data_IF_399375460392
#
_entry.id   IF_399375460392
#
_cell.length_a   1.000
_cell.length_b   1.000
_cell.length_c   1.000
_cell.angle_alpha   90.00
_cell.angle_beta   90.00
_cell.angle_gamma   90.00
#
_symmetry.space_group_name_H-M   'P 1'
#
loop_
_entity.id
_entity.type
_entity.pdbx_description
1 polymer ?
#
# COMPACT_ATOMS: atom_id res chain seq x y z
N UNK A 1 12.74 1.92 8.91
CA UNK A 1 13.79 1.47 10.04
C UNK A 1 13.15 0.13 10.22
N UNK A 2 14.34 -0.77 11.00
CA UNK A 2 14.17 -2.08 10.60
C UNK A 2 15.03 -2.62 12.46
N UNK A 3 14.51 -2.96 13.08
CA UNK A 3 15.29 -3.11 14.47
C UNK A 3 14.63 -4.56 15.16
N UNK A 4 15.69 -5.43 15.78
CA UNK A 4 15.38 -6.49 16.41
C UNK A 4 14.80 -6.05 18.09
N UNK A 5 13.69 -6.46 18.27
CA UNK A 5 13.31 -6.18 19.36
C UNK A 5 13.02 -8.00 19.91
N UNK A 6 12.26 -7.83 21.62
CA UNK A 6 12.56 -9.09 22.22
C UNK A 6 13.63 -9.66 22.17
N UNK A 7 14.81 -9.56 22.28
CA UNK A 7 16.17 -10.34 22.45
C UNK A 7 16.39 -10.65 20.92
N UNK A 8 16.29 -9.96 19.89
CA UNK A 8 16.40 -10.67 18.68
C UNK A 8 15.32 -11.60 18.15
N UNK A 9 14.22 -11.71 18.87
CA UNK A 9 13.42 -13.08 18.57
C UNK A 9 12.37 -12.46 17.74
N UNK A 10 11.77 -11.26 17.31
CA UNK A 10 11.05 -10.29 16.71
C UNK A 10 12.03 -9.65 16.13
N UNK A 11 11.17 -8.43 15.00
CA UNK A 11 11.34 -7.62 14.32
C UNK A 11 10.29 -6.57 13.61
N UNK A 12 10.88 -5.21 14.49
CA UNK A 12 9.76 -4.13 14.20
C UNK A 12 10.28 -3.93 13.11
N UNK A 13 9.18 -3.43 12.09
CA UNK A 13 9.77 -2.98 10.71
C UNK A 13 8.59 -1.60 10.53
N UNK A 14 8.98 -0.58 10.14
CA UNK A 14 8.49 0.63 10.06
C UNK A 14 8.73 1.14 8.69
N UNK A 15 7.73 1.97 8.35
CA UNK A 15 7.59 2.36 6.60
C UNK A 15 7.00 3.57 6.60
N UNK A 16 7.67 5.01 6.59
CA UNK A 16 7.08 6.54 6.87
C UNK A 16 6.86 6.93 5.11
N UNK A 17 6.19 6.83 4.71
CA UNK A 17 5.81 7.39 3.12
C UNK A 17 4.70 8.71 3.50
N UNK A 18 5.58 9.91 3.52
CA UNK A 18 4.86 10.99 3.71
C UNK A 18 3.98 11.69 2.69
N UNK A 19 3.91 11.55 1.01
CA UNK A 19 4.01 12.02 -0.04
C UNK A 19 3.13 11.13 -0.61
N UNK A 20 2.33 10.19 -0.49
CA UNK A 20 1.67 9.29 -1.21
C UNK A 20 0.63 10.02 -1.92
N UNK A 21 0.69 10.10 -3.20
CA UNK A 21 -0.25 10.90 -4.19
C UNK A 21 -1.05 9.54 -4.90
N UNK A 22 -2.74 8.90 -4.35
CA UNK A 22 -3.20 8.37 -4.72
C UNK A 22 -4.81 8.27 -4.96
N UNK A 23 -5.16 7.95 -5.89
CA UNK A 23 -6.51 8.51 -6.68
C UNK A 23 -7.60 7.10 -6.88
N UNK A 24 -8.60 6.98 -6.56
CA UNK A 24 -8.93 5.94 -7.27
C UNK A 24 -10.70 6.18 -8.22
N UNK A 25 -10.78 7.79 -8.34
CA UNK A 25 -11.72 8.21 -8.95
C UNK A 25 -11.68 9.32 -9.69
N UNK A 26 -10.78 9.23 -10.97
CA UNK A 26 -10.21 10.58 -11.93
C UNK A 26 -9.18 9.93 -12.74
N UNK A 27 -9.22 10.81 -14.21
CA UNK A 27 -8.18 10.01 -15.19
C UNK A 27 -8.13 9.01 -15.90
N UNK A 28 -6.98 8.16 -15.77
CA UNK A 28 -6.51 6.99 -16.03
C UNK A 28 -7.15 5.91 -15.18
N UNK A 29 -7.70 6.18 -14.01
CA UNK A 29 -8.27 5.09 -13.32
C UNK A 29 -9.14 4.52 -14.16
N UNK A 30 -10.12 5.04 -15.15
CA UNK A 30 -10.95 5.07 -15.82
C UNK A 30 -10.87 4.19 -17.03
N UNK A 31 -9.55 3.66 -17.61
CA UNK A 31 -9.21 2.63 -18.52
C UNK A 31 -9.56 1.37 -17.86
N UNK A 32 -9.81 0.43 -18.86
CA UNK A 32 -10.88 -0.62 -18.33
C UNK A 32 -9.77 -1.67 -18.20
N UNK A 33 -8.39 -1.42 -18.26
CA UNK A 33 -7.19 -2.48 -17.47
C UNK A 33 -6.93 -2.21 -16.20
N UNK A 34 -6.59 -0.92 -16.05
CA UNK A 34 -6.54 -0.05 -14.88
C UNK A 34 -7.56 -0.32 -14.10
N UNK A 35 -9.04 -0.27 -14.46
CA UNK A 35 -9.98 -0.19 -13.52
C UNK A 35 -10.58 -1.85 -12.62
N UNK A 36 -10.02 -2.83 -13.75
CA UNK A 36 -10.22 -4.08 -13.52
C UNK A 36 -9.37 -4.47 -11.90
N UNK A 37 -8.17 -3.88 -11.99
CA UNK A 37 -7.27 -4.18 -10.87
C UNK A 37 -8.13 -3.08 -9.93
N UNK A 38 -8.06 -1.67 -9.86
CA UNK A 38 -9.02 -1.19 -8.37
C UNK A 38 -10.01 -2.26 -8.33
N UNK A 39 -10.81 -3.12 -8.80
CA UNK A 39 -11.89 -3.94 -8.49
C UNK A 39 -11.85 -4.98 -8.09
N UNK A 40 -10.46 -5.23 -8.01
CA UNK A 40 -10.00 -6.89 -7.93
C UNK A 40 -9.76 -6.56 -6.17
N UNK A 41 -9.44 -5.09 -6.10
CA UNK A 41 -8.90 -4.61 -4.62
C UNK A 41 -10.24 -3.76 -4.06
N UNK A 42 -11.56 -4.15 -4.60
CA UNK A 42 -12.67 -3.45 -4.45
C UNK A 42 -12.90 -2.03 -4.01
N UNK A 43 -11.60 -1.45 -4.42
CA UNK A 43 -11.56 0.27 -4.20
C UNK A 43 -11.77 1.25 -5.70
N UNK A 44 -12.73 0.19 -6.66
CA UNK A 44 -12.76 1.19 -7.97
C UNK A 44 -14.15 2.51 -7.62
N UNK A 45 -14.03 3.76 -8.16
CA UNK A 45 -14.75 4.78 -7.83
C UNK A 45 -14.47 5.51 -6.13
N UNK A 46 -15.30 6.25 -5.73
CA UNK A 46 -15.28 7.11 -4.71
C UNK A 46 -16.39 6.11 -4.06
N UNK A 47 -15.69 5.82 -2.56
CA UNK A 47 -17.30 5.21 -1.67
C UNK A 47 -17.81 6.09 -1.50
N UNK A 48 -19.28 5.36 -1.54
CA UNK A 48 -20.19 6.20 -0.95
C UNK A 48 -20.51 6.50 -0.01
N UNK A 49 -20.11 5.67 1.89
CA UNK A 49 -20.16 6.20 2.88
C UNK A 49 -19.03 7.42 3.22
N UNK A 50 -18.18 7.11 2.25
CA UNK A 50 -16.96 8.07 3.30
C UNK A 50 -16.19 8.45 1.82
N UNK A 51 -16.10 9.78 1.56
CA UNK A 51 -15.30 10.21 0.64
C UNK A 51 -13.52 9.86 0.81
N UNK A 52 -12.84 9.38 -0.63
CA UNK A 52 -11.41 9.24 -0.01
C UNK A 52 -11.17 7.46 0.69
N UNK A 53 -12.34 6.95 1.13
CA UNK A 53 -11.95 5.16 1.95
C UNK A 53 -11.04 4.51 0.95
N UNK A 54 -11.13 4.53 -0.56
CA UNK A 54 -10.89 3.84 -1.04
C UNK A 54 -9.38 4.49 -1.73
N UNK A 55 -9.24 5.54 -1.72
CA UNK A 55 -8.09 6.01 -2.08
C UNK A 55 -6.66 5.99 -0.76
N UNK A 56 -7.11 5.62 0.39
CA UNK A 56 -6.83 5.43 1.55
C UNK A 56 -6.48 4.11 1.84
N UNK A 57 -7.12 2.58 0.91
CA UNK A 57 -7.08 1.65 1.18
C UNK A 57 -5.53 1.65 -0.11
N UNK A 58 -5.96 2.11 -1.04
CA UNK A 58 -4.98 2.24 -1.84
C UNK A 58 -3.40 2.84 -1.69
N UNK A 59 -3.45 3.54 -0.80
CA UNK A 59 -2.25 4.18 -0.28
C UNK A 59 -1.56 3.47 0.69
N UNK A 60 -2.63 2.39 1.73
CA UNK A 60 -1.99 1.27 2.49
C UNK A 60 -1.25 0.24 1.75
N UNK A 61 -1.87 -0.30 0.78
CA UNK A 61 -2.02 -1.26 -0.16
C UNK A 61 -0.29 -1.00 -0.49
N UNK A 62 0.01 0.13 -1.06
CA UNK A 62 1.11 0.88 -1.29
C UNK A 62 2.16 0.93 -0.82
N UNK A 63 2.02 1.12 0.47
CA UNK A 63 2.62 1.53 1.76
C UNK A 63 3.00 -0.27 2.04
N UNK A 64 2.53 -0.95 2.48
CA UNK A 64 2.75 -2.43 2.46
C UNK A 64 3.32 -3.10 1.63
N UNK A 65 2.89 -3.08 0.08
CA UNK A 65 3.94 -3.60 -0.70
C UNK A 65 5.48 -3.20 -0.83
N UNK A 66 5.69 -1.76 -0.55
CA UNK A 66 7.12 -1.75 -0.50
C UNK A 66 7.61 -2.30 1.28
N UNK A 67 6.51 -2.69 2.31
CA UNK A 67 7.26 -3.16 3.15
C UNK A 67 7.64 -3.75 3.08
N UNK A 68 7.24 -5.37 2.22
CA UNK A 68 7.36 -6.40 1.82
C UNK A 68 8.59 -6.28 1.13
N UNK A 69 8.40 -5.77 -0.16
CA UNK A 69 9.83 -5.18 -0.65
C UNK A 69 11.19 -5.13 -0.06
N UNK A 70 11.21 -4.00 1.11
CA UNK A 70 12.78 -4.05 2.15
C UNK A 70 12.38 -4.95 3.09
N UNK A 71 11.69 -6.25 3.65
CA UNK A 71 12.04 -6.78 4.32
C UNK A 71 12.62 -8.16 3.08
N UNK A 72 12.07 -8.55 2.10
CA UNK A 72 12.47 -9.23 0.92
C UNK A 72 13.50 -9.24 0.60
N UNK A 73 13.99 -8.25 0.25
CA UNK A 73 15.01 -7.84 -0.53
C UNK A 73 16.66 -7.83 0.87
N UNK A 74 15.97 -7.86 2.31
CA UNK A 74 17.00 -7.78 3.42
C UNK A 74 16.85 -9.23 3.55
N UNK A 75 16.46 -10.11 3.34
CA UNK A 75 16.47 -11.61 3.51
C UNK A 75 17.11 -11.88 2.63
N UNK A 76 17.84 -11.22 1.12
CA UNK A 76 18.62 -12.20 0.37
C UNK A 76 19.72 -11.69 0.47
N UNK A 77 20.29 -10.28 1.17
CA UNK A 77 21.32 -10.18 1.05
C UNK A 77 21.96 -10.49 2.27
N UNK A 78 21.52 -11.02 3.25
CA UNK A 78 22.02 -12.11 4.59
C UNK A 78 22.22 -13.44 3.98
#
# INVERSE_FOLDING_TARGET
MIEAINDGKNLYVSVTMTCTKVDTGGGGTQLASKSAWLNLLDGKGACRVSPTLNSRLLAAIVVDSVLAGELSFRKRLN
#
